data_IF_018240014673
#
_entry.id   IF_018240014673
#
_cell.length_a   1.000
_cell.length_b   1.000
_cell.length_c   1.000
_cell.angle_alpha   90.00
_cell.angle_beta   90.00
_cell.angle_gamma   90.00
#
_symmetry.space_group_name_H-M   'P 1'
#
loop_
_entity.id
_entity.type
_entity.pdbx_description
1 polymer ?
#
# COMPACT_ATOMS: atom_id res chain seq x y z
N UNK A 1 0.29 -5.90 7.13
CA UNK A 1 0.79 -4.07 7.16
C UNK A 1 -0.20 -3.54 5.91
N UNK A 2 -0.45 -3.89 4.71
CA UNK A 2 -1.10 -2.81 3.52
C UNK A 2 -2.01 -3.59 3.34
N UNK A 3 -3.41 -2.36 3.34
CA UNK A 3 -4.52 -2.65 3.48
C UNK A 3 -5.01 -3.49 1.76
N UNK A 4 -3.98 -2.78 0.71
CA UNK A 4 -3.99 -3.28 -0.73
C UNK A 4 -3.13 -3.60 -0.91
N UNK A 5 -3.08 -3.86 -2.55
CA UNK A 5 -1.84 -3.78 -2.91
C UNK A 5 -2.27 -3.68 -4.53
N UNK A 6 -1.51 -2.35 -4.96
CA UNK A 6 -1.74 -1.84 -6.45
C UNK A 6 -0.66 -2.87 -7.41
N UNK A 7 -0.97 -2.95 -8.61
CA UNK A 7 0.13 -3.63 -9.69
C UNK A 7 -0.01 -2.71 -10.63
N UNK A 8 1.10 -2.68 -11.77
CA UNK A 8 1.53 -2.18 -12.86
C UNK A 8 0.76 -2.88 -13.77
N UNK A 9 -0.18 -1.68 -14.63
CA UNK A 9 -0.72 -2.33 -15.97
C UNK A 9 -0.72 -2.13 -17.05
N UNK A 10 -0.41 -2.97 -18.46
CA UNK A 10 -0.43 -2.46 -19.85
C UNK A 10 -1.22 -1.54 -20.17
N UNK A 11 -0.91 -0.32 -20.92
CA UNK A 11 -2.29 0.39 -21.70
C UNK A 11 -2.87 -0.39 -21.96
N UNK A 12 -3.15 -1.48 -23.13
CA UNK A 12 -3.82 -2.19 -23.81
C UNK A 12 -4.67 -2.97 -23.06
N UNK A 13 -4.67 -3.24 -21.75
CA UNK A 13 -5.31 -4.08 -20.46
C UNK A 13 -6.78 -2.86 -20.35
N UNK A 14 -6.68 -1.39 -20.85
CA UNK A 14 -7.74 -0.23 -20.25
C UNK A 14 -8.96 -0.15 -21.61
N UNK A 15 -8.45 -1.17 -22.43
CA UNK A 15 -9.22 -0.94 -23.54
C UNK A 15 -10.48 -1.82 -23.37
N UNK A 16 -11.98 -1.88 -23.38
CA UNK A 16 -12.80 -2.65 -23.05
C UNK A 16 -13.51 -2.20 -21.33
N UNK A 17 -12.11 -1.86 -20.39
CA UNK A 17 -12.39 -1.86 -18.99
C UNK A 17 -13.70 -1.03 -18.34
N UNK A 18 -14.54 -1.90 -17.81
CA UNK A 18 -15.64 -1.35 -17.08
C UNK A 18 -14.90 -0.30 -15.95
N UNK A 19 -15.99 0.74 -15.84
CA UNK A 19 -15.94 1.95 -14.66
C UNK A 19 -15.03 1.17 -13.30
N UNK A 20 -16.04 -0.04 -13.33
CA UNK A 20 -15.59 -0.71 -11.93
C UNK A 20 -14.38 -1.15 -11.78
N UNK A 21 -13.69 -1.92 -13.32
CA UNK A 21 -12.26 -2.26 -12.89
C UNK A 21 -11.35 -1.49 -12.80
N UNK A 22 -12.12 -0.15 -13.36
CA UNK A 22 -10.91 0.95 -13.48
C UNK A 22 -10.43 1.50 -11.92
N UNK A 23 -11.70 1.59 -11.42
CA UNK A 23 -11.82 1.63 -9.85
C UNK A 23 -10.90 0.77 -8.97
N UNK A 24 -11.41 -0.26 -9.44
CA UNK A 24 -10.66 -1.74 -8.24
C UNK A 24 -9.24 -1.80 -8.62
N UNK A 25 -8.28 -1.36 -9.80
CA UNK A 25 -6.88 -0.92 -10.23
C UNK A 25 -6.52 0.33 -9.66
N UNK A 26 -6.98 1.74 -9.59
CA UNK A 26 -6.43 2.78 -9.69
C UNK A 26 -7.18 3.59 -8.36
N UNK A 27 -8.19 2.97 -8.01
CA UNK A 27 -8.72 4.34 -6.88
C UNK A 27 -8.17 3.79 -5.85
N UNK A 28 -7.00 4.35 -5.00
CA UNK A 28 -6.69 4.19 -3.64
C UNK A 28 -8.38 5.14 -2.97
N UNK A 29 -9.12 3.46 -2.15
CA UNK A 29 -10.49 4.58 -1.43
C UNK A 29 -9.58 4.19 -0.16
N UNK A 30 -10.60 4.19 1.32
CA UNK A 30 -11.09 4.07 2.49
C UNK A 30 -9.69 4.60 3.11
N UNK A 31 -8.66 5.85 2.81
CA UNK A 31 -7.36 6.22 3.61
C UNK A 31 -7.65 6.71 5.16
N UNK A 32 -9.05 7.21 4.97
CA UNK A 32 -8.82 7.88 6.62
C UNK A 32 -10.04 7.60 7.31
N UNK A 33 -9.40 6.21 8.25
CA UNK A 33 -10.29 5.83 9.45
C UNK A 33 -9.92 6.27 10.79
N UNK A 34 -10.43 6.55 11.54
CA UNK A 34 -10.47 7.23 12.73
C UNK A 34 -9.43 6.63 13.39
N UNK A 35 -8.12 6.73 14.55
CA UNK A 35 -7.57 6.00 14.87
C UNK A 35 -6.60 4.99 14.29
N UNK A 36 -6.83 4.99 12.89
CA UNK A 36 -5.70 3.89 12.23
C UNK A 36 -4.62 4.86 11.22
N UNK A 37 -3.38 4.18 11.02
CA UNK A 37 -2.73 4.30 10.08
C UNK A 37 -3.08 3.25 8.71
N UNK A 38 -3.92 3.60 7.34
CA UNK A 38 -4.41 2.80 6.47
C UNK A 38 -2.91 2.85 5.54
N UNK A 39 -2.50 1.82 5.42
CA UNK A 39 -1.15 2.02 4.03
C UNK A 39 -1.72 1.26 3.00
N UNK A 40 -1.18 1.18 1.69
CA UNK A 40 -1.45 0.52 0.35
C UNK A 40 -0.48 0.43 -0.34
N UNK A 41 0.25 -0.21 -0.71
CA UNK A 41 1.27 -0.63 -1.62
C UNK A 41 1.13 -0.66 -3.25
N UNK A 42 1.72 0.14 -4.08
CA UNK A 42 1.50 0.08 -5.07
C UNK A 42 3.23 -0.64 -6.31
N UNK A 43 3.00 -1.35 -7.07
CA UNK A 43 3.98 -1.87 -7.52
C UNK A 43 4.31 -0.92 -8.91
N UNK A 44 3.58 -0.16 -8.75
CA UNK A 44 3.86 1.74 -9.79
C UNK A 44 5.08 1.92 -8.90
N UNK A 45 6.15 2.03 -9.11
CA UNK A 45 7.36 2.78 -8.36
C UNK A 45 7.45 2.31 -7.02
N UNK A 46 7.02 1.47 -6.94
CA UNK A 46 6.98 0.98 -5.33
C UNK A 46 6.17 1.90 -4.04
N UNK A 47 5.47 2.59 -4.69
CA UNK A 47 5.01 3.52 -3.80
C UNK A 47 3.95 3.11 -2.31
N UNK A 48 4.35 3.66 -1.12
CA UNK A 48 3.53 3.67 -0.11
C UNK A 48 2.40 4.57 -0.17
N UNK A 49 1.48 4.24 -0.44
CA UNK A 49 0.25 5.56 -0.07
C UNK A 49 -0.78 5.33 1.10
N UNK A 50 -0.99 6.31 1.73
CA UNK A 50 -1.92 6.20 2.97
C UNK A 50 -2.21 7.32 3.99
N UNK A 51 -2.91 7.16 4.25
CA UNK A 51 -3.87 8.05 5.52
C UNK A 51 -3.64 7.57 6.98
N UNK A 52 -3.03 8.32 7.90
CA UNK A 52 -3.46 8.59 9.38
C UNK A 52 -4.20 9.25 9.70
N UNK A 53 -5.15 9.30 10.82
CA UNK A 53 -6.01 9.81 11.63
C UNK A 53 -5.71 8.91 12.79
N UNK A 54 -5.18 10.41 13.66
CA UNK A 54 -4.89 9.81 15.28
C UNK A 54 -5.83 10.07 16.08
N UNK A 55 -7.19 11.40 15.70
CA UNK A 55 -7.70 11.88 16.71
C UNK A 55 -7.12 11.73 17.57
N UNK A 56 -7.26 11.49 18.99
CA UNK A 56 -6.71 11.65 20.39
C UNK A 56 -5.71 10.94 21.20
N UNK A 57 -5.31 9.79 20.17
CA UNK A 57 -4.14 9.24 20.34
C UNK A 57 -3.23 8.86 19.30
N UNK A 58 -1.70 8.66 19.64
CA UNK A 58 -0.92 8.45 18.88
C UNK A 58 -0.29 7.19 18.19
N UNK A 59 -0.06 7.39 16.88
CA UNK A 59 -0.70 6.38 15.66
C UNK A 59 0.94 5.83 15.51
N UNK A 60 1.49 4.76 15.65
CA UNK A 60 2.52 3.94 15.48
C UNK A 60 2.92 3.54 13.69
N UNK A 61 3.32 4.27 12.68
CA UNK A 61 4.12 3.59 11.17
C UNK A 61 4.37 2.68 11.68
N UNK A 62 4.17 1.29 10.91
CA UNK A 62 4.59 0.12 11.18
C UNK A 62 5.70 0.26 10.34
N UNK A 63 6.67 -0.27 10.47
CA UNK A 63 8.55 -0.29 10.61
C UNK A 63 8.54 -1.88 9.73
N UNK A 64 9.19 -2.07 9.03
CA UNK A 64 9.48 -3.47 8.28
C UNK A 64 11.00 -3.83 8.53
N UNK A 65 10.60 -5.16 9.40
CA UNK A 65 11.96 -5.82 9.39
C UNK A 65 12.00 -6.28 8.85
N UNK A 66 13.41 -7.01 8.72
CA UNK A 66 14.47 -8.31 8.27
C UNK A 66 13.45 -9.33 7.98
N UNK A 67 13.47 -10.25 7.25
CA UNK A 67 13.24 -11.48 6.58
C UNK A 67 14.25 -12.37 8.06
N UNK A 68 13.24 -13.67 8.75
CA UNK A 68 13.96 -14.61 9.51
C UNK A 68 15.11 -14.74 8.49
N UNK A 69 15.12 -15.40 7.98
CA UNK A 69 16.31 -15.93 6.65
C UNK A 69 17.40 -14.93 7.04
N UNK A 70 17.02 -13.39 7.13
CA UNK A 70 18.31 -13.04 6.91
C UNK A 70 18.25 -12.08 8.26
N UNK A 71 17.83 -12.46 9.77
CA UNK A 71 18.07 -11.88 10.64
C UNK A 71 19.03 -11.64 11.02
N UNK A 72 19.79 -10.54 11.67
CA UNK A 72 21.02 -10.61 12.02
C UNK A 72 22.61 -10.99 10.78
N UNK A 73 22.28 -10.50 9.41
CA UNK A 73 22.75 -10.43 8.16
C UNK A 73 23.38 -9.12 8.04
N UNK A 74 23.71 -8.64 7.29
CA UNK A 74 24.44 -7.57 6.46
C UNK A 74 23.72 -7.40 5.65
N UNK A 75 22.60 -6.15 5.02
CA UNK A 75 21.41 -6.24 4.01
C UNK A 75 22.20 -6.28 2.24
N UNK A 76 23.64 -6.91 2.34
CA UNK A 76 24.42 -6.34 1.13
C UNK A 76 25.26 -7.87 1.29
N UNK A 77 25.31 -9.00 1.80
CA UNK A 77 26.11 -10.05 1.78
C UNK A 77 25.21 -10.92 0.61
#
# INVERSE_FOLDING_TARGET
MYAKTYYATHPDMMDGASNQALRDRYLVGGLFRDGEVVLTYSHGERFIIGGAVPGTATLTLPTHSEPESAAGHPLLE
#
